data_IF_818982279047
#
_entry.id   IF_818982279047
#
_cell.length_a   1.000
_cell.length_b   1.000
_cell.length_c   1.000
_cell.angle_alpha   90.00
_cell.angle_beta   90.00
_cell.angle_gamma   90.00
#
_symmetry.space_group_name_H-M   'P 1'
#
loop_
_entity.id
_entity.type
_entity.pdbx_description
1 polymer ?
#
# COMPACT_ATOMS: atom_id res chain seq x y z
N UNK A 1 1.04 20.40 9.03
CA UNK A 1 1.15 19.21 8.68
C UNK A 1 0.74 18.97 7.82
N UNK A 2 1.35 18.56 6.37
CA UNK A 2 0.99 18.53 5.21
C UNK A 2 0.08 17.53 5.05
N UNK A 3 -0.84 17.35 3.85
CA UNK A 3 -2.03 16.32 3.97
C UNK A 3 -1.12 15.05 4.19
N UNK A 4 -0.50 14.93 2.86
CA UNK A 4 0.49 13.96 2.86
C UNK A 4 1.12 13.28 3.95
N UNK A 5 2.00 13.89 4.56
CA UNK A 5 2.58 13.47 6.21
C UNK A 5 1.24 12.42 6.30
N UNK A 6 0.63 13.06 7.25
CA UNK A 6 -0.33 11.92 7.58
C UNK A 6 -0.86 10.56 6.84
N UNK A 7 -1.26 10.92 5.42
CA UNK A 7 -1.28 9.73 4.64
C UNK A 7 -0.11 8.74 4.42
N UNK A 8 1.38 9.18 4.59
CA UNK A 8 2.24 8.30 4.20
C UNK A 8 2.58 7.66 5.28
N UNK A 9 3.42 6.49 5.20
CA UNK A 9 4.06 5.51 6.10
C UNK A 9 5.51 5.16 5.55
N UNK A 10 6.43 5.41 6.25
CA UNK A 10 7.71 4.46 6.57
C UNK A 10 8.30 3.53 7.39
N UNK A 11 9.18 2.56 6.23
CA UNK A 11 9.66 1.39 6.81
C UNK A 11 11.24 1.76 6.38
N UNK A 12 12.16 1.83 6.92
CA UNK A 12 13.42 1.63 6.60
C UNK A 12 14.14 0.34 7.36
N UNK A 13 13.32 -0.61 7.45
CA UNK A 13 14.30 -2.17 8.02
C UNK A 13 14.90 -3.13 6.77
N UNK A 14 15.86 -3.36 7.37
CA UNK A 14 16.60 -3.59 6.08
C UNK A 14 17.68 -2.97 5.14
N UNK A 15 17.63 -2.96 3.84
CA UNK A 15 18.82 -2.67 3.25
C UNK A 15 17.89 -1.68 2.34
N UNK A 16 16.13 -2.29 2.20
CA UNK A 16 15.31 -1.24 1.29
C UNK A 16 14.70 -0.47 2.38
N UNK A 17 14.21 0.46 2.13
CA UNK A 17 13.75 1.93 2.40
C UNK A 17 12.47 1.69 1.27
N UNK A 18 10.96 2.23 2.41
CA UNK A 18 9.58 2.08 2.07
C UNK A 18 9.22 3.23 2.22
N UNK A 19 8.76 4.12 1.29
CA UNK A 19 7.35 4.87 1.55
C UNK A 19 6.24 4.43 0.98
N UNK A 20 4.84 4.28 1.85
CA UNK A 20 3.52 4.26 0.89
C UNK A 20 2.45 5.12 1.06
N UNK A 21 2.42 5.84 0.48
CA UNK A 21 1.45 7.03 0.45
C UNK A 21 -0.13 6.42 0.21
N UNK A 22 -1.67 6.88 1.34
CA UNK A 22 -3.02 6.61 0.33
C UNK A 22 -3.01 7.72 -0.35
N UNK A 23 -3.53 7.55 -1.60
CA UNK A 23 -3.67 8.22 -2.77
C UNK A 23 -4.98 9.18 -2.74
N UNK A 24 -6.20 8.10 -2.39
CA UNK A 24 -7.15 9.01 -2.68
C UNK A 24 -8.13 10.00 -1.98
N UNK A 25 -7.44 10.57 -1.04
CA UNK A 25 -7.62 11.65 -0.53
C UNK A 25 -7.18 12.70 -1.35
N UNK A 26 -6.27 12.79 -1.66
CA UNK A 26 -5.14 13.39 -2.64
C UNK A 26 -5.55 13.22 -4.08
N UNK A 27 -5.84 12.09 -5.14
CA UNK A 27 -6.54 12.41 -6.12
C UNK A 27 -7.61 10.91 -6.25
N UNK A 28 -8.81 11.04 -6.51
CA UNK A 28 -9.95 10.07 -6.31
C UNK A 28 -9.51 9.07 -7.00
N UNK A 29 -10.23 7.66 -6.55
CA UNK A 29 -10.31 6.65 -7.17
C UNK A 29 -11.86 5.74 -7.24
N UNK A 30 -12.76 5.91 -7.82
CA UNK A 30 -13.94 4.81 -7.66
C UNK A 30 -14.11 3.73 -7.22
N UNK A 31 -12.73 3.00 -8.13
CA UNK A 31 -12.81 1.57 -8.14
C UNK A 31 -11.96 0.80 -7.07
N UNK A 32 -10.61 1.62 -7.07
CA UNK A 32 -10.15 1.21 -6.21
C UNK A 32 -9.19 1.93 -4.83
N UNK A 33 -9.07 1.26 -3.73
CA UNK A 33 -8.16 2.28 -3.44
C UNK A 33 -6.65 2.02 -3.05
N UNK A 34 -6.19 3.38 -3.90
CA UNK A 34 -5.21 3.57 -4.31
C UNK A 34 -3.55 3.55 -3.46
N UNK A 35 -2.48 2.94 -3.36
CA UNK A 35 -1.45 3.05 -2.42
C UNK A 35 -0.19 3.40 -3.47
N UNK A 36 0.55 4.52 -2.98
CA UNK A 36 1.85 4.39 -3.93
C UNK A 36 2.50 4.62 -3.03
N UNK A 37 4.01 3.65 -3.44
CA UNK A 37 4.75 3.05 -3.07
C UNK A 37 6.12 3.50 -4.01
N UNK A 38 7.12 3.97 -2.94
CA UNK A 38 8.64 4.41 -3.75
C UNK A 38 9.10 3.25 -2.66
N UNK A 39 10.03 2.39 -3.74
CA UNK A 39 11.44 1.94 -2.67
C UNK A 39 12.57 2.45 -2.83
N UNK A 40 13.49 2.27 -2.07
CA UNK A 40 14.71 2.77 -2.35
C UNK A 40 15.84 1.98 -1.56
N UNK A 41 17.08 1.38 -2.72
CA UNK A 41 18.00 1.01 -1.83
C UNK A 41 18.88 1.22 -2.54
N UNK A 42 20.42 0.69 -1.64
CA UNK A 42 21.94 1.01 -2.17
C UNK A 42 22.79 -0.28 -2.37
N UNK A 43 21.90 -1.62 -2.03
CA UNK A 43 22.32 -2.63 -2.14
C UNK A 43 22.22 -4.20 -2.33
N UNK A 44 20.79 -3.91 -3.42
CA UNK A 44 20.29 -5.29 -3.78
C UNK A 44 19.78 -4.37 -4.89
N UNK A 45 19.30 -5.72 -5.89
CA UNK A 45 18.77 -5.49 -7.35
C UNK A 45 16.75 -5.62 -6.96
N UNK A 46 15.96 -3.97 -6.64
CA UNK A 46 14.54 -4.39 -6.85
C UNK A 46 13.95 -5.63 -8.43
N UNK A 47 14.94 -5.25 -9.59
CA UNK A 47 14.20 -6.16 -10.20
C UNK A 47 13.87 -7.44 -10.53
N UNK A 48 14.66 -8.00 -9.48
CA UNK A 48 14.75 -9.32 -8.40
C UNK A 48 12.99 -10.00 -8.60
N UNK A 49 12.37 -8.78 -7.86
CA UNK A 49 11.11 -8.92 -7.13
C UNK A 49 9.90 -8.68 -8.09
N UNK A 50 9.04 -9.45 -7.95
CA UNK A 50 7.62 -9.62 -8.44
C UNK A 50 6.77 -9.03 -7.60
N UNK A 51 6.75 -7.84 -7.65
CA UNK A 51 5.65 -6.56 -6.68
C UNK A 51 4.48 -7.02 -6.78
N UNK A 52 3.60 -7.99 -7.27
CA UNK A 52 2.36 -8.14 -7.41
C UNK A 52 2.22 -9.14 -6.70
N UNK A 53 3.06 -10.27 -6.54
CA UNK A 53 3.05 -11.14 -5.73
C UNK A 53 3.16 -11.08 -4.29
N UNK A 54 3.94 -10.03 -3.49
CA UNK A 54 4.53 -10.02 -1.94
C UNK A 54 4.01 -9.19 -1.21
N UNK A 55 2.39 -8.46 -1.89
CA UNK A 55 2.01 -7.08 -1.33
C UNK A 55 1.00 -8.72 -1.05
N UNK A 56 0.12 -8.13 0.20
CA UNK A 56 -1.02 -8.41 0.74
C UNK A 56 -1.88 -7.00 1.78
N UNK A 57 -3.56 -7.18 1.43
CA UNK A 57 -3.85 -6.42 2.19
C UNK A 57 -4.79 -6.64 3.11
N UNK A 58 -4.87 -6.28 4.48
CA UNK A 58 -5.66 -6.20 5.38
C UNK A 58 -6.74 -5.57 6.13
N UNK A 59 -8.00 -5.71 6.15
CA UNK A 59 -8.76 -4.67 6.95
C UNK A 59 -9.22 -5.04 8.40
N UNK A 60 -9.56 -4.27 9.42
CA UNK A 60 -9.76 -4.15 10.63
C UNK A 60 -11.02 -5.41 10.65
N UNK A 61 -12.06 -5.40 9.54
CA UNK A 61 -12.77 -6.13 9.33
C UNK A 61 -12.80 -7.73 9.23
N UNK A 62 -11.53 -8.06 9.01
CA UNK A 62 -11.10 -9.81 8.80
C UNK A 62 -11.17 -9.92 7.21
N UNK A 63 -11.10 -8.56 6.16
CA UNK A 63 -10.64 -8.82 5.38
C UNK A 63 -9.45 -8.85 4.76
N UNK A 64 -8.66 -9.82 4.09
CA UNK A 64 -7.77 -10.16 3.52
C UNK A 64 -7.23 -10.03 2.28
N UNK A 65 -6.63 -9.95 1.71
CA UNK A 65 -6.30 -9.28 -0.31
C UNK A 65 -5.10 -9.78 -0.37
N UNK A 66 -4.70 -10.55 -1.72
CA UNK A 66 -2.99 -10.49 -1.78
C UNK A 66 -3.43 -11.00 -3.02
N UNK A 67 -4.29 -11.78 -4.00
CA UNK A 67 -4.53 -12.27 -5.72
C UNK A 67 -5.44 -11.08 -5.89
N UNK A 68 -6.04 -10.40 -5.42
CA UNK A 68 -6.92 -9.06 -6.19
C UNK A 68 -6.21 -7.77 -6.19
N UNK A 69 -5.22 -7.76 -5.11
CA UNK A 69 -4.21 -6.62 -5.50
C UNK A 69 -3.18 -6.35 -7.01
N UNK A 70 -3.58 -5.88 -7.64
CA UNK A 70 -2.92 -4.93 -8.61
C UNK A 70 -1.86 -4.41 -8.46
N UNK A 71 -0.48 -4.74 -9.03
CA UNK A 71 1.07 -3.85 -9.22
C UNK A 71 1.11 -3.18 -10.73
N UNK A 72 1.22 -1.79 -10.50
CA UNK A 72 1.49 -0.73 -11.68
C UNK A 72 2.86 0.11 -11.26
N UNK A 73 3.64 -0.76 -12.39
CA UNK A 73 5.23 0.33 -12.11
C UNK A 73 4.46 1.41 -12.61
N UNK A 74 5.34 2.48 -11.85
CA UNK A 74 5.32 4.05 -12.50
C UNK A 74 6.61 4.18 -13.43
N UNK A 75 7.64 3.99 -12.52
CA UNK A 75 8.93 4.55 -12.85
C UNK A 75 10.32 3.71 -12.02
N UNK A 76 11.80 3.65 -12.90
CA UNK A 76 12.69 2.93 -11.43
C UNK A 76 13.04 1.81 -12.76
N UNK A 77 14.23 1.17 -11.61
CA UNK A 77 15.21 -0.11 -12.66
C UNK A 77 16.01 0.04 -11.35
N UNK A 78 16.20 -1.05 -11.32
CA UNK A 78 17.75 -1.97 -10.04
C UNK A 78 17.31 -1.47 -8.71
N UNK A 79 17.49 0.11 -8.20
CA UNK A 79 17.87 0.12 -6.96
C UNK A 79 16.84 1.42 -6.29
N UNK A 80 16.44 2.09 -7.43
CA UNK A 80 14.82 2.90 -7.22
C UNK A 80 13.35 2.78 -7.94
N UNK A 81 12.56 2.14 -7.03
CA UNK A 81 11.30 1.79 -7.94
C UNK A 81 10.35 3.03 -7.45
N UNK A 82 9.34 3.09 -8.09
CA UNK A 82 7.91 3.61 -7.98
C UNK A 82 7.07 3.05 -8.30
N UNK A 83 5.73 2.46 -7.66
CA UNK A 83 4.42 2.36 -8.32
C UNK A 83 3.40 2.21 -7.33
N UNK A 84 2.50 1.66 -8.14
CA UNK A 84 1.04 1.82 -7.34
C UNK A 84 0.58 0.20 -7.28
N UNK A 85 0.19 -0.15 -5.65
CA UNK A 85 -0.93 -0.89 -5.22
C UNK A 85 -2.08 -0.03 -5.67
N UNK A 86 -2.80 -1.02 -6.49
CA UNK A 86 -4.39 -1.15 -6.40
C UNK A 86 -5.28 -2.07 -6.04
N UNK A 87 -5.85 -1.63 -4.65
CA UNK A 87 -6.51 -2.76 -4.14
C UNK A 87 -8.30 -2.69 -4.21
N UNK A 88 -9.16 -3.81 -4.91
CA UNK A 88 -10.40 -3.51 -5.13
C UNK A 88 -11.38 -2.86 -4.61
N UNK A 89 -11.71 -1.60 -4.13
CA UNK A 89 -12.76 -1.15 -3.30
C UNK A 89 -14.22 -2.18 -3.09
N UNK A 90 -14.45 -2.98 -3.73
CA UNK A 90 -15.37 -4.14 -3.51
C UNK A 90 -15.11 -5.32 -4.06
N UNK A 91 -15.52 -6.58 -3.38
CA UNK A 91 -15.73 -7.73 -4.45
C UNK A 91 -16.62 -8.61 -3.58
N UNK A 92 -17.25 -8.87 -4.61
CA UNK A 92 -18.83 -9.77 -4.47
C UNK A 92 -19.62 -9.44 -3.59
N UNK A 93 -20.09 -7.88 -4.15
CA UNK A 93 -20.75 -7.05 -3.23
C UNK A 93 -20.40 -6.45 -2.18
N UNK A 94 -19.42 -6.69 -1.74
CA UNK A 94 -18.87 -6.30 -0.12
C UNK A 94 -17.78 -5.53 -0.26
N UNK A 95 -17.72 -4.42 0.28
CA UNK A 95 -17.06 -3.09 0.88
C UNK A 95 -15.65 -3.36 1.66
N UNK A 96 -14.42 -3.40 0.69
CA UNK A 96 -13.27 -3.85 1.54
C UNK A 96 -13.21 -2.68 2.67
N UNK A 97 -13.40 -1.16 2.77
CA UNK A 97 -13.48 -0.75 3.57
C UNK A 97 -14.72 -0.14 3.83
N UNK A 98 -15.59 0.08 5.25
CA UNK A 98 -16.91 0.71 5.42
C UNK A 98 -16.96 1.38 6.77
N UNK A 99 -18.08 1.50 6.95
CA UNK A 99 -18.15 2.96 8.16
C UNK A 99 -17.42 2.21 9.95
N UNK A 100 -17.52 0.65 9.69
CA UNK A 100 -17.24 0.02 10.75
C UNK A 100 -15.00 0.11 10.55
N UNK A 101 -14.72 -0.28 9.54
CA UNK A 101 -13.49 -0.23 9.65
C UNK A 101 -12.62 0.73 10.37
N UNK A 102 -11.85 0.66 11.13
CA UNK A 102 -11.21 1.15 12.00
C UNK A 102 -9.97 1.18 11.77
N UNK A 103 -9.23 0.34 10.97
CA UNK A 103 -7.54 0.47 10.22
C UNK A 103 -7.66 -0.29 8.89
N UNK A 104 -6.63 0.14 8.09
CA UNK A 104 -6.20 -0.84 6.93
C UNK A 104 -5.12 -0.89 7.10
N UNK A 105 -4.23 -2.05 6.27
CA UNK A 105 -2.87 -2.40 6.51
C UNK A 105 -2.60 -3.25 4.81
N UNK A 106 -1.35 -2.35 4.21
CA UNK A 106 -0.86 -3.04 3.48
C UNK A 106 0.19 -3.33 4.20
N UNK A 107 0.86 -5.05 3.33
CA UNK A 107 1.94 -5.81 3.65
C UNK A 107 2.71 -6.20 2.91
N UNK A 108 3.70 -6.04 2.59
CA UNK A 108 4.79 -6.06 1.63
C UNK A 108 5.83 -7.43 2.67
N UNK A 109 5.77 -8.70 1.85
CA UNK A 109 7.01 -9.57 2.87
C UNK A 109 7.56 -9.93 1.80
N UNK A 110 9.20 -10.51 2.40
CA UNK A 110 10.19 -11.36 1.76
C UNK A 110 10.68 -10.42 0.93
N UNK A 111 11.24 -8.85 1.45
CA UNK A 111 11.67 -7.87 0.74
C UNK A 111 13.07 -7.81 1.20
N UNK A 112 14.28 -8.34 0.82
CA UNK A 112 15.83 -8.24 1.41
C UNK A 112 15.60 -8.91 2.64
N UNK A 113 15.47 -10.07 2.79
CA UNK A 113 15.27 -11.01 3.93
C UNK A 113 14.86 -10.54 4.81
N UNK A 114 13.60 -9.49 4.97
CA UNK A 114 12.81 -8.69 6.17
C UNK A 114 11.35 -10.01 5.80
N UNK A 115 11.16 -10.37 6.89
CA UNK A 115 9.70 -11.71 6.19
C UNK A 115 8.50 -10.50 6.19
N UNK A 116 8.06 -9.52 6.54
CA UNK A 116 7.28 -8.48 6.50
C UNK A 116 7.52 -7.22 6.96
N UNK A 117 7.05 -6.23 6.08
CA UNK A 117 6.71 -4.34 6.46
C UNK A 117 5.68 -4.20 6.23
N UNK A 118 5.01 -3.28 7.39
CA UNK A 118 3.13 -3.66 7.58
C UNK A 118 3.33 -1.77 7.74
N UNK A 119 2.45 -1.19 6.78
CA UNK A 119 1.76 0.50 6.70
C UNK A 119 0.45 0.30 6.81
N UNK A 120 0.31 0.53 8.23
CA UNK A 120 -0.87 0.75 8.28
C UNK A 120 -1.67 2.13 8.52
N UNK A 121 -2.65 2.22 8.14
CA UNK A 121 -3.60 3.29 8.38
C UNK A 121 -4.86 3.40 9.32
N UNK A 122 -5.38 4.01 10.36
CA UNK A 122 -6.45 3.83 10.99
C UNK A 122 -7.78 4.88 10.77
N UNK A 123 -8.71 4.80 11.75
CA UNK A 123 -10.06 5.74 11.03
C UNK A 123 -10.00 6.42 10.88
N UNK A 124 -8.96 7.81 11.39
CA UNK A 124 -9.12 9.34 11.32
C UNK A 124 -8.11 9.80 10.06
N UNK A 125 -7.47 8.38 9.57
CA UNK A 125 -7.08 8.36 7.75
C UNK A 125 -8.24 8.27 6.90
N UNK A 126 -8.98 6.62 7.34
CA UNK A 126 -9.81 6.52 6.56
C UNK A 126 -11.47 7.41 6.59
N UNK A 127 -11.44 8.10 7.14
CA UNK A 127 -12.49 9.48 6.61
C UNK A 127 -12.07 10.01 6.00
N UNK A 128 -11.01 10.28 5.68
CA UNK A 128 -10.61 11.13 4.16
C UNK A 128 -10.93 11.13 3.22
N UNK A 129 -11.12 9.55 3.01
CA UNK A 129 -11.73 8.83 1.75
C UNK A 129 -13.01 8.51 1.82
N UNK A 130 -14.18 8.26 2.64
CA UNK A 130 -15.25 8.05 2.70
C UNK A 130 -15.91 9.50 3.09
N UNK A 131 -15.59 10.64 2.69
CA UNK A 131 -16.11 12.34 2.73
C UNK A 131 -16.56 12.41 1.39
N UNK A 132 -15.84 11.32 0.58
CA UNK A 132 -16.03 12.38 -0.90
C UNK A 132 -17.00 11.29 -1.97
#
# INVERSE_FOLDING_TARGET
MELRDKLSRFDGQGAVQINATLENPIQENEQYIVIKVQFSTHSVSLDDYDFSKIASFKSSEGIELSKEILWEKIEGEGHHYLGIYKVPKEINGKLIISKNTSTIELNISNLDDVPNRSFKWDKDVLKLIENK
#
